data_IF_165375335599
#
_entry.id   IF_165375335599
#
_cell.length_a   1.000
_cell.length_b   1.000
_cell.length_c   1.000
_cell.angle_alpha   90.00
_cell.angle_beta   90.00
_cell.angle_gamma   90.00
#
_symmetry.space_group_name_H-M   'P 1'
#
loop_
_entity.id
_entity.type
_entity.pdbx_description
1 polymer ?
#
# COMPACT_ATOMS: atom_id res chain seq x y z
N UNK A 1 6.87 -16.26 4.22
CA UNK A 1 7.58 -15.26 4.60
C UNK A 1 7.41 -14.16 3.45
N UNK A 2 6.59 -13.04 4.25
CA UNK A 2 6.14 -12.18 3.36
C UNK A 2 6.80 -10.26 3.41
N UNK A 3 7.32 -9.85 2.16
CA UNK A 3 8.13 -8.89 2.61
C UNK A 3 7.24 -7.35 2.25
N UNK A 4 7.19 -6.71 3.55
CA UNK A 4 7.00 -5.49 4.20
C UNK A 4 7.30 -4.39 3.52
N UNK A 5 6.66 -3.10 2.51
CA UNK A 5 7.16 -2.26 2.17
C UNK A 5 6.06 -1.25 2.90
N UNK A 6 6.45 0.07 2.49
CA UNK A 6 5.70 1.29 2.82
C UNK A 6 5.74 2.05 1.16
N UNK A 7 4.63 2.82 0.90
CA UNK A 7 4.34 3.42 0.01
C UNK A 7 3.36 4.64 -0.06
N UNK A 8 3.95 5.61 0.22
CA UNK A 8 3.23 7.06 0.66
C UNK A 8 3.77 7.90 -0.57
N UNK A 9 2.40 9.11 -0.90
CA UNK A 9 2.45 10.28 -1.60
C UNK A 9 3.33 11.57 -0.62
N UNK A 10 3.33 11.31 0.25
CA UNK A 10 4.04 11.90 0.94
C UNK A 10 5.19 12.13 0.84
N UNK A 11 5.88 13.56 1.13
CA UNK A 11 7.51 13.34 1.36
C UNK A 11 8.16 12.27 1.32
N UNK A 12 9.55 11.90 1.70
CA UNK A 12 10.16 10.37 1.69
C UNK A 12 10.60 11.00 3.20
N UNK A 13 11.45 12.07 3.39
CA UNK A 13 11.75 12.57 4.66
C UNK A 13 10.88 12.26 5.73
N UNK A 14 9.67 12.53 4.89
CA UNK A 14 8.48 12.52 6.59
C UNK A 14 8.16 10.78 6.70
N UNK A 15 7.72 10.01 5.72
CA UNK A 15 7.98 8.85 6.23
C UNK A 15 8.94 8.31 7.08
N UNK A 16 9.99 8.40 6.57
CA UNK A 16 11.12 7.98 7.75
C UNK A 16 10.92 8.42 8.78
N UNK A 17 10.71 9.53 8.99
CA UNK A 17 10.51 10.19 10.62
C UNK A 17 8.94 10.38 11.52
N UNK A 18 7.83 9.59 10.60
CA UNK A 18 6.75 9.25 11.02
C UNK A 18 7.40 7.48 11.53
N UNK A 19 7.84 7.18 10.51
CA UNK A 19 7.93 5.30 10.67
C UNK A 19 9.08 5.58 11.67
N UNK A 20 10.05 6.04 12.18
CA UNK A 20 11.34 5.69 13.08
C UNK A 20 9.93 5.99 14.46
N UNK A 21 9.22 7.42 14.35
CA UNK A 21 8.62 7.79 15.72
C UNK A 21 7.73 7.15 16.12
N UNK A 22 6.74 6.03 15.36
CA UNK A 22 6.04 5.13 15.68
C UNK A 22 6.90 3.76 16.55
N UNK A 23 8.30 4.06 15.70
CA UNK A 23 9.39 2.44 16.09
C UNK A 23 8.55 1.67 15.19
N UNK A 24 8.00 1.57 13.81
CA UNK A 24 6.99 0.43 13.14
C UNK A 24 8.34 0.36 11.60
N UNK A 25 9.54 1.11 11.48
CA UNK A 25 10.42 1.35 10.32
C UNK A 25 11.38 0.05 10.35
N UNK A 26 11.52 -0.91 11.51
CA UNK A 26 12.06 -2.19 11.64
C UNK A 26 11.32 -3.44 10.93
N UNK A 27 10.39 -3.09 10.76
CA UNK A 27 9.07 -3.83 10.24
C UNK A 27 9.33 -4.13 8.81
N UNK A 28 9.53 -3.28 8.27
CA UNK A 28 9.67 -2.92 6.71
C UNK A 28 10.91 -2.85 5.90
N UNK A 29 10.88 -3.51 5.12
CA UNK A 29 12.33 -4.28 4.23
C UNK A 29 12.17 -2.58 3.53
N UNK A 30 11.39 -1.88 2.61
CA UNK A 30 10.95 -1.04 1.84
C UNK A 30 9.85 0.36 2.31
N UNK A 31 10.62 1.46 2.40
CA UNK A 31 10.04 2.45 2.71
C UNK A 31 10.41 3.64 1.21
N UNK A 32 9.57 3.74 1.23
CA UNK A 32 9.07 4.95 -0.08
C UNK A 32 8.15 6.01 0.38
N UNK A 33 8.76 7.30 -0.39
CA UNK A 33 7.64 8.51 -0.26
C UNK A 33 7.94 9.20 -1.55
N UNK A 34 7.08 10.18 -1.73
CA UNK A 34 7.72 11.12 -3.25
C UNK A 34 8.76 11.77 -2.78
N UNK A 35 9.53 11.92 -3.65
CA UNK A 35 11.45 12.20 -3.58
C UNK A 35 10.72 13.76 -4.29
N UNK A 36 9.95 14.18 -4.26
CA UNK A 36 9.56 15.92 -4.29
C UNK A 36 8.62 16.67 -3.67
N UNK A 37 8.76 17.53 -2.79
CA UNK A 37 7.87 18.03 -1.83
C UNK A 37 7.02 19.03 -2.78
N UNK A 38 6.49 19.07 -4.44
CA UNK A 38 5.80 19.58 -4.86
C UNK A 38 4.32 18.97 -4.54
N UNK A 39 3.27 19.86 -5.14
CA UNK A 39 1.69 19.72 -4.81
C UNK A 39 1.39 18.31 -5.35
N UNK A 40 1.91 17.46 -5.90
CA UNK A 40 1.20 16.34 -6.77
C UNK A 40 2.02 15.59 -7.56
N UNK A 41 2.39 14.89 -5.79
CA UNK A 41 2.92 13.46 -5.54
C UNK A 41 2.09 12.51 -5.88
N UNK A 42 2.88 11.33 -6.88
CA UNK A 42 2.44 10.33 -8.01
C UNK A 42 2.75 8.77 -7.54
N UNK A 43 1.54 8.40 -6.77
CA UNK A 43 1.59 7.31 -5.84
C UNK A 43 1.79 6.21 -7.11
N UNK A 44 1.63 6.10 -8.32
CA UNK A 44 2.34 5.28 -9.12
C UNK A 44 3.59 4.97 -9.39
N UNK A 45 4.22 6.14 -9.42
CA UNK A 45 5.91 6.34 -9.47
C UNK A 45 6.22 6.06 -7.80
N UNK A 46 5.60 6.12 -7.13
CA UNK A 46 6.03 5.10 -5.60
C UNK A 46 6.31 4.22 -5.45
N UNK A 47 4.47 3.50 -5.80
CA UNK A 47 4.70 2.02 -6.23
C UNK A 47 5.59 1.54 -6.86
N UNK A 48 5.82 2.31 -8.12
CA UNK A 48 6.68 1.53 -8.94
C UNK A 48 8.35 1.04 -8.59
N UNK A 49 9.00 2.20 -7.69
CA UNK A 49 9.81 1.92 -6.95
C UNK A 49 9.69 1.28 -6.22
N UNK A 50 9.05 0.83 -4.69
CA UNK A 50 8.84 0.24 -4.09
C UNK A 50 8.57 -0.93 -4.83
N UNK A 51 8.15 -1.52 -5.96
CA UNK A 51 8.06 -2.76 -6.64
C UNK A 51 8.95 -2.95 -7.24
N UNK A 52 10.19 -2.06 -7.66
CA UNK A 52 11.56 -2.31 -7.94
C UNK A 52 12.12 -2.86 -7.22
N UNK A 53 12.24 -2.30 -6.45
CA UNK A 53 13.45 -2.28 -5.25
C UNK A 53 13.20 -3.61 -4.69
N UNK A 54 12.14 -4.47 -4.63
CA UNK A 54 11.37 -5.19 -3.82
C UNK A 54 11.69 -6.55 -4.97
N UNK A 55 12.02 -6.26 -6.30
CA UNK A 55 12.70 -7.28 -7.25
C UNK A 55 11.36 -8.02 -7.83
N UNK A 56 10.25 -7.28 -7.67
CA UNK A 56 8.98 -8.11 -7.92
C UNK A 56 8.21 -7.61 -9.62
N UNK A 57 9.27 -7.13 -10.12
CA UNK A 57 8.76 -6.28 -11.58
C UNK A 57 7.84 -7.47 -12.12
N UNK A 58 8.76 -8.32 -12.62
CA UNK A 58 7.93 -9.35 -13.29
C UNK A 58 7.00 -10.23 -12.50
N UNK A 59 6.84 -10.43 -10.85
CA UNK A 59 5.78 -11.26 -10.54
C UNK A 59 4.55 -10.29 -9.64
N UNK A 60 4.38 -9.29 -10.32
CA UNK A 60 3.19 -8.47 -9.75
C UNK A 60 1.90 -9.04 -9.45
N UNK A 61 1.48 -10.05 -9.57
CA UNK A 61 0.34 -11.38 -9.42
C UNK A 61 0.45 -11.70 -7.83
N UNK A 62 1.99 -11.23 -7.45
CA UNK A 62 2.30 -11.62 -6.01
C UNK A 62 2.62 -10.27 -4.94
N UNK A 63 2.28 -9.27 -5.67
CA UNK A 63 1.95 -7.85 -4.90
C UNK A 63 0.98 -7.84 -4.30
N UNK A 64 0.65 -6.76 -3.39
CA UNK A 64 -0.48 -6.67 -2.61
C UNK A 64 -0.20 -4.97 -2.34
N UNK A 65 -1.13 -4.02 -2.68
CA UNK A 65 -0.98 -2.70 -1.61
C UNK A 65 -2.79 -3.07 -0.74
N UNK A 66 -1.99 -2.18 0.31
CA UNK A 66 -2.97 -2.53 1.72
C UNK A 66 -3.32 -0.58 1.64
N UNK A 67 -4.95 -0.08 1.40
CA UNK A 67 -4.85 1.37 1.32
C UNK A 67 -6.36 1.55 1.69
N UNK A 68 -6.99 2.34 2.27
CA UNK A 68 -7.76 2.86 2.85
C UNK A 68 -8.47 3.91 2.08
N UNK A 69 -8.03 4.54 1.31
CA UNK A 69 -8.96 4.88 0.17
C UNK A 69 -8.99 4.85 -1.40
N UNK A 70 -10.04 5.38 -2.00
CA UNK A 70 -10.29 4.78 -3.18
C UNK A 70 -8.81 5.41 -4.40
N UNK A 71 -8.06 5.77 -3.94
CA UNK A 71 -6.73 6.56 -4.44
C UNK A 71 -5.98 5.49 -4.77
N UNK A 72 -5.83 4.86 -3.75
CA UNK A 72 -5.10 3.46 -3.81
C UNK A 72 -5.22 2.61 -4.49
N UNK A 73 -6.64 2.28 -4.18
CA UNK A 73 -7.16 1.04 -5.11
C UNK A 73 -7.08 1.53 -6.48
N UNK A 74 -6.71 2.38 -6.78
CA UNK A 74 -6.37 3.01 -8.52
C UNK A 74 -5.49 2.86 -8.81
N UNK A 75 -4.59 3.21 -8.15
CA UNK A 75 -3.28 3.41 -7.71
C UNK A 75 -2.42 2.03 -8.29
N UNK A 76 -3.19 0.61 -7.32
CA UNK A 76 -2.81 -0.92 -7.25
C UNK A 76 -3.94 -1.10 -8.39
N UNK A 77 -4.68 -0.50 -9.04
CA UNK A 77 -4.87 -1.24 -10.53
C UNK A 77 -3.82 -0.56 -11.75
N UNK A 78 -3.50 0.42 -11.69
CA UNK A 78 -2.81 0.63 -12.65
C UNK A 78 -1.13 0.43 -12.80
N UNK A 79 -1.13 0.13 -11.52
CA UNK A 79 0.09 -0.70 -10.94
C UNK A 79 0.53 -2.30 -11.74
N UNK A 80 -0.76 -2.78 -11.98
CA UNK A 80 -0.87 -3.88 -12.27
C UNK A 80 -0.64 -4.96 -11.07
N UNK A 81 -0.90 -5.15 -9.86
CA UNK A 81 -0.86 -5.02 -8.41
C UNK A 81 -2.39 -5.57 -7.78
N UNK A 82 -2.54 -6.61 -6.93
CA UNK A 82 -3.90 -6.99 -6.05
C UNK A 82 -4.28 -5.59 -4.75
N UNK A 83 -5.16 -5.86 -4.31
CA UNK A 83 -5.40 -4.57 -3.89
C UNK A 83 -6.13 -5.30 -2.43
N UNK A 84 -6.12 -4.58 -1.33
CA UNK A 84 -6.59 -4.72 -0.14
C UNK A 84 -7.78 -3.96 0.59
N UNK A 85 -8.43 -3.65 0.65
CA UNK A 85 -8.94 -2.29 1.14
C UNK A 85 -9.04 -2.57 2.88
N UNK A 86 -8.85 -1.67 3.62
CA UNK A 86 -8.71 -1.14 4.66
C UNK A 86 -9.55 -0.35 5.41
N UNK A 87 -11.05 -0.99 6.02
CA UNK A 87 -12.64 -0.18 6.03
C UNK A 87 -12.25 0.50 7.77
N UNK A 88 -11.12 0.40 8.58
CA UNK A 88 -11.01 1.26 9.33
C UNK A 88 -10.18 2.49 8.95
N UNK A 89 -9.69 2.48 7.81
CA UNK A 89 -9.37 3.98 7.77
C UNK A 89 -10.14 5.55 7.58
N UNK A 90 -10.32 5.76 6.25
CA UNK A 90 -10.78 7.12 6.09
C UNK A 90 -11.71 7.31 5.06
N UNK A 91 -11.98 6.16 4.54
CA UNK A 91 -12.70 6.54 3.40
C UNK A 91 -14.47 6.79 3.87
N UNK A 92 -14.62 6.96 2.57
CA UNK A 92 -15.97 7.64 3.00
C UNK A 92 -17.17 6.27 2.76
N UNK A 93 -18.73 6.01 3.40
CA UNK A 93 -19.56 4.73 3.02
C UNK A 93 -19.16 4.37 2.00
N UNK A 94 -18.77 2.95 1.63
CA UNK A 94 -18.83 2.55 0.38
C UNK A 94 -17.89 3.35 -0.80
N UNK A 95 -17.08 3.78 -0.67
CA UNK A 95 -15.86 4.66 -1.41
C UNK A 95 -15.22 3.20 -1.81
N UNK A 96 -14.99 2.35 -0.72
CA UNK A 96 -13.79 1.18 -1.52
C UNK A 96 -14.99 0.05 -2.61
N UNK A 97 -15.93 -0.25 -2.54
CA UNK A 97 -16.27 -1.00 -2.81
C UNK A 97 -16.59 -0.42 -4.16
N UNK A 98 -17.02 1.19 -4.72
CA UNK A 98 -17.15 1.27 -5.49
C UNK A 98 -15.88 1.73 -6.67
N UNK A 99 -14.62 2.37 -5.85
CA UNK A 99 -13.46 1.83 -6.43
C UNK A 99 -13.28 0.51 -6.93
N UNK A 100 -13.90 -0.43 -6.87
CA UNK A 100 -13.60 -1.82 -7.55
C UNK A 100 -13.00 -2.73 -6.19
N UNK A 101 -12.80 -2.36 -5.04
CA UNK A 101 -11.79 -3.39 -4.19
C UNK A 101 -12.76 -4.58 -3.98
N UNK A 102 -12.57 -6.15 -4.05
CA UNK A 102 -12.82 -7.02 -3.94
C UNK A 102 -12.81 -7.45 -2.63
N UNK A 103 -11.30 -7.02 -1.98
CA UNK A 103 -11.09 -7.80 -0.75
C UNK A 103 -10.81 -6.17 0.01
N UNK A 104 -12.10 -6.67 1.05
CA UNK A 104 -11.64 -4.98 2.32
C UNK A 104 -12.24 -5.89 3.58
N UNK A 105 -11.47 -5.27 4.09
CA UNK A 105 -11.26 -5.91 5.62
C UNK A 105 -11.53 -5.06 6.70
N UNK A 106 -12.44 -5.22 7.68
CA UNK A 106 -12.81 -4.28 8.71
C UNK A 106 -11.92 -3.85 9.82
N UNK A 107 -11.01 -5.27 10.12
CA UNK A 107 -9.76 -4.71 11.02
C UNK A 107 -8.61 -5.18 10.46
N UNK A 108 -7.70 -4.73 11.30
CA UNK A 108 -6.03 -5.73 11.11
C UNK A 108 -6.30 -7.33 11.03
N UNK A 109 -6.88 -7.56 12.20
CA UNK A 109 -7.11 -9.25 12.64
C UNK A 109 -7.63 -10.05 11.07
N UNK A 110 -8.97 -9.50 10.36
CA UNK A 110 -9.64 -9.89 9.40
C UNK A 110 -8.40 -9.67 7.73
N UNK A 111 -7.77 -8.92 8.15
CA UNK A 111 -7.03 -8.69 7.12
C UNK A 111 -5.62 -9.82 7.04
N UNK A 112 -5.21 -9.64 8.28
CA UNK A 112 -4.30 -10.71 7.99
C UNK A 112 -4.79 -12.06 7.60
N UNK A 113 -5.97 -12.39 8.08
CA UNK A 113 -6.54 -13.58 7.98
C UNK A 113 -6.68 -13.68 6.01
N UNK A 114 -7.45 -12.60 5.59
CA UNK A 114 -7.48 -12.21 3.76
C UNK A 114 -6.09 -12.50 3.26
N UNK A 115 -4.73 -11.99 3.70
CA UNK A 115 -3.47 -12.49 3.44
C UNK A 115 -3.02 -14.07 3.20
N UNK A 116 -3.27 -14.50 4.23
CA UNK A 116 -2.97 -15.82 4.83
C UNK A 116 -3.92 -17.04 3.39
N UNK A 117 -4.97 -16.75 3.53
CA UNK A 117 -6.12 -17.48 2.64
C UNK A 117 -5.47 -17.39 1.12
N UNK A 118 -5.31 -16.06 0.83
CA UNK A 118 -4.43 -16.05 -0.48
C UNK A 118 -2.83 -17.01 -0.76
N UNK A 119 -2.16 -16.91 0.05
CA UNK A 119 -1.44 -17.82 0.03
C UNK A 119 -1.63 -18.88 -0.04
N UNK A 120 -2.56 -19.58 0.15
CA UNK A 120 -2.72 -20.85 0.03
C UNK A 120 -3.46 -21.16 -1.10
#
# INVERSE_FOLDING_TARGET
DHILGIASAKPMHFVDRVAEYFDIKKYFSIVKGSLSDNENPNKLDVLGRAISEAGYEDKKNLVYLVGDRKYDAAGARLSGIGFYGAAWGYAAKNELEEAGAKKIASDPLELFGLIMDDDN
#
